data_IF_736474902287
#
_entry.id   IF_736474902287
#
_cell.length_a   1.000
_cell.length_b   1.000
_cell.length_c   1.000
_cell.angle_alpha   90.00
_cell.angle_beta   90.00
_cell.angle_gamma   90.00
#
_symmetry.space_group_name_H-M   'P 1'
#
loop_
_entity.id
_entity.type
_entity.pdbx_description
1 polymer ?
#
# COMPACT_ATOMS: atom_id res chain seq x y z
N UNK A 1 -53.88 30.48 64.94
CA UNK A 1 -53.02 29.48 64.26
C UNK A 1 -53.58 29.21 62.91
N UNK A 2 -52.72 30.06 61.96
CA UNK A 2 -51.43 30.17 61.34
C UNK A 2 -51.27 29.32 60.69
N UNK A 3 -51.16 29.48 59.19
CA UNK A 3 -50.09 29.38 58.48
C UNK A 3 -49.75 27.50 58.14
N UNK A 4 -50.25 26.57 57.39
CA UNK A 4 -49.81 25.78 56.80
C UNK A 4 -50.39 25.26 55.14
N UNK A 5 -50.85 26.01 54.48
CA UNK A 5 -52.08 25.43 53.46
C UNK A 5 -50.99 25.64 52.25
N UNK A 6 -50.30 26.42 51.59
CA UNK A 6 -50.01 26.89 50.31
C UNK A 6 -48.83 26.40 49.60
N UNK A 7 -47.84 25.22 50.33
CA UNK A 7 -46.72 24.78 50.05
C UNK A 7 -46.95 23.24 48.97
N UNK A 8 -48.06 22.76 49.12
CA UNK A 8 -48.40 21.46 48.29
C UNK A 8 -48.90 21.95 47.11
N UNK A 9 -49.23 22.91 46.84
CA UNK A 9 -49.46 23.02 45.13
C UNK A 9 -48.52 23.76 44.03
N UNK A 10 -47.50 24.14 45.14
CA UNK A 10 -46.07 24.43 44.11
C UNK A 10 -45.23 23.83 43.33
N UNK A 11 -45.38 22.54 44.05
CA UNK A 11 -44.75 21.15 44.18
C UNK A 11 -44.77 20.32 42.90
N UNK A 12 -46.27 20.33 42.34
CA UNK A 12 -46.91 19.48 41.84
C UNK A 12 -46.52 19.85 40.07
N UNK A 13 -46.08 21.25 39.77
CA UNK A 13 -46.27 21.93 38.67
C UNK A 13 -44.65 22.32 37.79
N UNK A 14 -43.91 21.18 38.08
CA UNK A 14 -42.21 21.27 38.01
C UNK A 14 -41.76 19.98 37.30
N UNK A 15 -42.51 18.80 37.12
CA UNK A 15 -42.09 17.95 36.63
C UNK A 15 -42.28 17.27 34.81
N UNK A 16 -42.63 18.45 34.06
CA UNK A 16 -43.18 18.38 32.61
C UNK A 16 -42.28 19.27 31.66
N UNK A 17 -41.27 19.30 32.12
CA UNK A 17 -40.38 19.98 31.28
C UNK A 17 -38.98 19.37 30.97
N UNK A 18 -38.88 17.76 31.02
CA UNK A 18 -37.65 16.92 30.95
C UNK A 18 -37.51 16.89 29.39
N UNK A 19 -38.36 17.26 28.21
CA UNK A 19 -38.58 16.28 27.21
C UNK A 19 -37.89 16.98 25.97
N UNK A 20 -36.77 17.72 25.77
CA UNK A 20 -36.19 18.16 24.98
C UNK A 20 -34.78 17.80 24.59
N UNK A 21 -34.21 17.15 25.34
CA UNK A 21 -32.88 16.81 25.33
C UNK A 21 -32.47 15.19 24.75
N UNK A 22 -33.29 14.24 25.36
CA UNK A 22 -33.33 13.46 24.93
C UNK A 22 -33.85 13.45 23.52
N UNK A 23 -34.57 13.59 22.79
CA UNK A 23 -35.28 14.08 21.13
C UNK A 23 -33.84 14.96 20.58
N UNK A 24 -33.06 15.68 21.01
CA UNK A 24 -32.40 16.48 20.46
C UNK A 24 -30.87 15.36 19.90
N UNK A 25 -30.97 14.74 21.01
CA UNK A 25 -30.09 13.16 20.66
C UNK A 25 -30.28 12.42 19.45
N UNK A 26 -31.88 12.13 19.52
CA UNK A 26 -32.27 11.33 19.05
C UNK A 26 -32.38 12.06 17.41
N UNK A 27 -32.41 13.20 17.40
CA UNK A 27 -32.75 13.77 16.16
C UNK A 27 -31.17 13.61 15.57
N UNK A 28 -30.11 14.58 16.31
CA UNK A 28 -28.55 14.77 15.70
C UNK A 28 -28.42 13.09 15.10
N UNK A 29 -28.55 12.04 16.23
CA UNK A 29 -28.12 10.92 15.36
C UNK A 29 -28.69 10.21 14.66
N UNK A 30 -29.90 10.80 14.28
CA UNK A 30 -30.60 10.33 13.03
C UNK A 30 -29.77 10.99 11.31
N UNK A 31 -29.47 12.31 11.64
CA UNK A 31 -28.26 12.93 10.72
C UNK A 31 -26.98 12.33 10.46
N UNK A 32 -26.55 11.84 11.61
CA UNK A 32 -25.53 11.13 11.59
C UNK A 32 -25.64 9.68 11.04
N UNK A 33 -26.52 9.07 11.16
CA UNK A 33 -26.83 7.89 10.39
C UNK A 33 -27.13 7.97 8.95
N UNK A 34 -27.84 8.86 8.54
CA UNK A 34 -28.26 9.18 6.95
C UNK A 34 -26.79 9.79 6.27
N UNK A 35 -25.89 10.53 7.08
CA UNK A 35 -24.79 10.74 5.99
C UNK A 35 -23.79 9.44 5.94
N UNK A 36 -24.51 8.86 7.26
CA UNK A 36 -22.86 7.18 7.00
C UNK A 36 -23.62 6.13 5.76
N UNK A 37 -25.18 6.48 6.21
CA UNK A 37 -26.09 5.42 4.71
C UNK A 37 -25.74 5.76 3.68
N UNK A 38 -25.81 7.56 3.16
CA UNK A 38 -25.20 8.05 2.03
C UNK A 38 -23.43 7.87 1.85
N UNK A 39 -22.97 7.65 2.53
CA UNK A 39 -21.58 7.43 2.29
C UNK A 39 -21.21 6.17 2.04
N UNK A 40 -22.29 4.92 2.41
CA UNK A 40 -21.95 3.44 2.17
C UNK A 40 -22.46 3.39 0.82
N UNK A 41 -23.71 4.36 0.65
CA UNK A 41 -24.17 4.18 -0.83
C UNK A 41 -23.92 4.93 -1.93
N UNK A 42 -22.66 5.67 -1.75
CA UNK A 42 -21.49 6.29 -2.34
C UNK A 42 -20.39 5.57 -2.85
N UNK A 43 -19.94 3.98 -1.87
CA UNK A 43 -19.19 3.33 -2.06
C UNK A 43 -19.35 2.30 -2.76
N UNK A 44 -20.69 1.85 -3.22
CA UNK A 44 -21.35 0.54 -3.65
C UNK A 44 -20.89 1.12 -4.88
N UNK A 45 -20.73 2.00 -5.85
CA UNK A 45 -20.08 2.02 -7.57
C UNK A 45 -18.62 1.97 -7.37
N UNK A 46 -17.65 2.24 -6.60
CA UNK A 46 -16.55 2.03 -6.23
C UNK A 46 -16.12 0.60 -6.04
N UNK A 47 -16.47 -0.25 -4.88
CA UNK A 47 -16.12 -1.25 -4.80
C UNK A 47 -16.77 -2.04 -6.26
N UNK A 48 -17.52 -2.26 -6.50
CA UNK A 48 -17.78 -3.15 -7.81
C UNK A 48 -17.16 -2.58 -9.16
N UNK A 49 -16.64 -1.39 -9.21
CA UNK A 49 -15.35 -0.77 -9.80
C UNK A 49 -14.37 -1.35 -9.87
N UNK A 50 -14.04 -1.57 -8.52
CA UNK A 50 -12.63 -2.02 -8.06
C UNK A 50 -12.50 -3.59 -8.40
N UNK A 51 -13.78 -4.45 -7.97
CA UNK A 51 -14.32 -5.91 -8.07
C UNK A 51 -14.23 -6.11 -9.31
N UNK A 52 -13.99 -5.94 -10.63
CA UNK A 52 -13.93 -5.59 -11.59
C UNK A 52 -12.82 -5.49 -12.35
N UNK A 53 -11.98 -4.39 -11.65
CA UNK A 53 -10.38 -4.69 -11.67
C UNK A 53 -9.73 -5.94 -11.69
N UNK A 54 -10.24 -5.81 -10.43
CA UNK A 54 -9.46 -7.32 -9.72
C UNK A 54 -9.96 -8.99 -10.31
N UNK A 55 -11.03 -8.84 -11.06
CA UNK A 55 -11.72 -10.54 -11.38
C UNK A 55 -10.53 -9.96 -12.85
N UNK A 56 -11.02 -9.01 -13.68
CA UNK A 56 -9.43 -8.86 -14.48
C UNK A 56 -8.03 -9.56 -14.59
N UNK A 57 -7.28 -8.82 -13.39
CA UNK A 57 -6.34 -9.00 -12.99
C UNK A 57 -6.36 -10.70 -12.53
N UNK A 58 -7.04 -11.23 -12.41
CA UNK A 58 -7.25 -12.83 -11.69
C UNK A 58 -7.56 -13.83 -13.16
N UNK A 59 -7.86 -13.13 -14.19
CA UNK A 59 -8.11 -13.80 -15.47
C UNK A 59 -6.89 -13.95 -16.10
N UNK A 60 -5.82 -12.21 -15.83
CA UNK A 60 -4.53 -12.58 -17.04
C UNK A 60 -3.45 -13.07 -16.15
N UNK A 61 -3.37 -13.03 -14.91
CA UNK A 61 -2.64 -14.03 -13.79
C UNK A 61 -2.75 -15.69 -14.45
N UNK A 62 -3.72 -15.95 -14.41
CA UNK A 62 -4.47 -17.41 -15.28
C UNK A 62 -3.47 -17.48 -16.32
N UNK A 63 -3.67 -16.62 -17.11
CA UNK A 63 -3.34 -17.03 -18.42
C UNK A 63 -2.00 -17.09 -18.00
N UNK A 64 -1.16 -15.90 -17.89
CA UNK A 64 0.31 -16.30 -17.48
C UNK A 64 0.76 -17.81 -16.79
N UNK A 65 0.28 -17.82 -15.82
CA UNK A 65 0.48 -19.35 -15.28
C UNK A 65 0.29 -20.31 -16.11
N UNK A 66 -0.57 -20.45 -17.36
CA UNK A 66 -0.49 -21.65 -18.39
C UNK A 66 0.61 -21.30 -19.24
N UNK A 67 0.42 -19.91 -19.71
CA UNK A 67 2.21 -20.10 -20.49
C UNK A 67 3.35 -20.36 -20.06
N UNK A 68 3.12 -19.86 -18.95
CA UNK A 68 4.72 -20.57 -18.31
C UNK A 68 5.20 -22.02 -17.79
N UNK A 69 3.67 -22.69 -17.75
CA UNK A 69 3.67 -23.71 -17.43
C UNK A 69 4.12 -24.65 -19.13
N UNK A 70 3.38 -24.10 -20.02
CA UNK A 70 4.11 -24.64 -21.49
C UNK A 70 6.01 -24.18 -21.61
N UNK A 71 6.45 -23.02 -21.31
CA UNK A 71 7.73 -22.40 -21.08
C UNK A 71 8.12 -23.29 -20.85
N UNK A 72 8.30 -24.32 -19.53
CA UNK A 72 8.52 -25.27 -18.65
C UNK A 72 8.58 -26.39 -19.14
N UNK A 73 7.37 -26.77 -19.53
CA UNK A 73 7.60 -28.35 -20.85
C UNK A 73 8.59 -28.23 -21.95
N UNK A 74 8.73 -27.16 -22.34
CA UNK A 74 9.29 -27.22 -23.63
C UNK A 74 10.46 -26.85 -23.22
N UNK A 75 10.86 -26.42 -22.06
CA UNK A 75 12.66 -26.42 -21.83
C UNK A 75 12.56 -28.01 -21.17
N UNK A 76 11.84 -28.82 -20.38
CA UNK A 76 12.07 -30.07 -20.13
C UNK A 76 12.43 -31.02 -21.25
N UNK A 77 11.15 -30.86 -22.38
CA UNK A 77 11.76 -31.43 -23.58
C UNK A 77 12.88 -31.11 -24.14
N UNK A 78 13.46 -29.96 -24.26
CA UNK A 78 14.49 -29.50 -24.69
C UNK A 78 15.97 -29.90 -23.69
N UNK A 79 15.57 -29.79 -22.68
CA UNK A 79 16.83 -30.40 -22.01
C UNK A 79 16.73 -32.36 -21.53
N UNK A 80 15.73 -33.03 -21.92
CA UNK A 80 15.64 -34.28 -21.92
C UNK A 80 16.10 -34.80 -23.59
N UNK A 81 15.74 -33.77 -24.54
CA UNK A 81 16.03 -34.39 -26.00
C UNK A 81 17.92 -34.18 -26.20
N UNK A 82 18.69 -33.11 -25.43
CA UNK A 82 20.01 -32.68 -25.65
C UNK A 82 20.88 -33.58 -25.18
N UNK A 83 21.07 -35.19 -25.40
CA UNK A 83 22.19 -36.02 -25.34
C UNK A 83 22.32 -37.41 -26.13
N UNK A 84 21.64 -36.99 -27.03
CA UNK A 84 21.85 -38.60 -28.41
C UNK A 84 21.83 -37.60 -29.94
N UNK A 85 23.08 -37.98 -30.72
CA UNK A 85 22.89 -37.19 -31.73
C UNK A 85 22.41 -38.41 -32.88
N UNK A 86 21.72 -37.12 -34.18
CA UNK A 86 22.20 -37.36 -35.95
C UNK A 86 20.95 -38.76 -35.98
N UNK A 87 20.65 -38.52 -37.80
CA UNK A 87 20.82 -37.47 -38.51
C UNK A 87 18.88 -37.80 -39.16
N UNK A 88 18.69 -36.98 -40.54
CA UNK A 88 17.59 -35.99 -40.52
C UNK A 88 16.13 -36.58 -40.95
N UNK A 89 15.32 -36.23 -40.94
CA UNK A 89 13.79 -36.56 -41.78
C UNK A 89 13.14 -34.98 -41.92
N UNK A 90 12.48 -34.52 -43.32
CA UNK A 90 12.26 -33.82 -43.78
C UNK A 90 10.59 -33.37 -43.40
N UNK A 91 10.15 -32.10 -43.53
CA UNK A 91 8.95 -31.47 -43.10
C UNK A 91 7.85 -32.04 -44.07
N UNK A 92 6.73 -31.74 -44.30
CA UNK A 92 6.13 -30.59 -43.74
C UNK A 92 4.68 -30.23 -43.36
N UNK A 93 4.23 -29.45 -42.13
CA UNK A 93 2.47 -29.27 -42.29
C UNK A 93 2.61 -27.61 -41.85
N UNK A 94 1.61 -26.86 -43.01
CA UNK A 94 1.44 -25.30 -42.52
C UNK A 94 0.10 -24.69 -41.89
N UNK A 95 0.51 -23.64 -40.83
CA UNK A 95 -0.79 -23.37 -40.22
C UNK A 95 -0.42 -21.69 -40.53
N UNK A 96 -1.69 -20.77 -40.87
CA UNK A 96 -1.32 -19.47 -41.59
C UNK A 96 -1.39 -18.51 -40.99
N UNK A 97 -1.21 -18.55 -39.68
CA UNK A 97 -1.38 -17.56 -38.86
C UNK A 97 0.12 -16.55 -38.24
N UNK A 98 1.27 -16.74 -39.39
CA UNK A 98 2.52 -15.92 -39.28
C UNK A 98 2.49 -14.70 -38.92
N UNK A 99 2.20 -13.94 -37.56
CA UNK A 99 2.98 -13.26 -37.30
C UNK A 99 4.17 -12.74 -36.80
N UNK A 100 5.41 -11.78 -37.76
CA UNK A 100 6.05 -10.85 -36.94
C UNK A 100 7.62 -12.37 -36.68
N UNK A 101 8.55 -11.85 -37.16
CA UNK A 101 9.97 -12.48 -36.98
C UNK A 101 10.60 -11.49 -35.53
N UNK A 102 10.74 -12.30 -34.78
CA UNK A 102 11.45 -11.77 -33.20
C UNK A 102 13.08 -12.13 -33.86
N UNK A 103 13.95 -11.22 -34.25
CA UNK A 103 15.25 -11.35 -33.82
C UNK A 103 15.34 -12.00 -32.49
N UNK A 104 16.05 -13.18 -32.78
CA UNK A 104 16.88 -14.31 -31.26
C UNK A 104 18.22 -13.57 -31.25
N UNK A 105 18.77 -12.94 -29.93
CA UNK A 105 20.38 -12.28 -29.82
C UNK A 105 20.72 -14.36 -29.41
N UNK A 106 22.10 -14.04 -30.48
CA UNK A 106 23.32 -14.95 -30.42
C UNK A 106 23.32 -15.50 -28.94
N UNK A 107 23.70 -16.50 -28.60
CA UNK A 107 23.84 -17.25 -27.24
C UNK A 107 25.35 -17.20 -26.38
N UNK A 108 25.07 -16.38 -25.81
CA UNK A 108 26.10 -16.16 -24.52
C UNK A 108 26.38 -17.23 -23.82
N UNK A 109 28.13 -17.47 -24.40
CA UNK A 109 28.78 -18.94 -24.14
C UNK A 109 28.94 -18.70 -22.54
N UNK A 110 28.67 -19.39 -21.82
CA UNK A 110 29.52 -19.59 -20.48
C UNK A 110 30.23 -20.78 -19.97
N UNK A 111 31.33 -20.71 -20.43
CA UNK A 111 32.29 -21.37 -19.52
C UNK A 111 33.14 -20.24 -19.25
N UNK A 112 32.73 -21.05 -17.61
CA UNK A 112 33.86 -20.91 -16.54
C UNK A 112 33.40 -20.71 -15.45
N UNK A 113 33.85 -21.98 -14.84
CA UNK A 113 33.72 -22.22 -13.17
C UNK A 113 34.74 -21.54 -11.87
N UNK A 114 34.24 -20.00 -11.52
CA UNK A 114 35.15 -20.28 -10.70
C UNK A 114 34.28 -20.19 -8.95
N UNK A 115 35.18 -20.92 -8.38
CA UNK A 115 34.66 -20.69 -7.11
C UNK A 115 34.85 -19.92 -5.72
N UNK A 116 34.01 -19.43 -5.89
CA UNK A 116 34.30 -18.25 -5.02
C UNK A 116 32.92 -18.18 -3.43
N UNK A 117 33.39 -18.26 -2.19
CA UNK A 117 33.12 -17.75 -1.24
C UNK A 117 31.43 -18.05 -0.85
N UNK A 118 30.74 -18.44 0.77
CA UNK A 118 29.92 -17.73 0.56
C UNK A 118 29.60 -16.62 0.71
N UNK A 119 27.91 -16.11 0.15
CA UNK A 119 27.88 -14.55 0.49
C UNK A 119 27.10 -14.39 1.88
N UNK A 120 27.02 -13.57 2.55
CA UNK A 120 26.13 -13.03 3.44
C UNK A 120 24.73 -13.17 2.92
N UNK A 121 23.55 -13.44 3.65
CA UNK A 121 22.27 -13.39 3.51
C UNK A 121 21.73 -12.28 2.83
N UNK A 122 21.74 -11.84 1.36
CA UNK A 122 20.94 -11.19 0.64
C UNK A 122 19.78 -10.82 0.71
N UNK A 123 19.15 -9.54 1.65
CA UNK A 123 17.87 -9.07 1.90
C UNK A 123 17.51 -9.46 0.09
N UNK A 124 17.05 -9.93 0.00
CA UNK A 124 15.77 -10.04 -1.85
C UNK A 124 15.05 -8.18 -1.72
N UNK A 125 15.82 -7.77 -2.26
CA UNK A 125 15.17 -6.26 -2.77
C UNK A 125 13.62 -6.42 -3.37
N UNK A 126 12.82 -6.73 -2.83
CA UNK A 126 10.94 -6.32 -2.65
C UNK A 126 10.81 -5.34 -3.75
N UNK A 127 9.78 -5.58 -4.63
CA UNK A 127 9.03 -4.91 -5.47
C UNK A 127 8.25 -3.64 -4.71
N UNK A 128 8.77 -2.49 -5.07
CA UNK A 128 8.40 -1.51 -4.49
C UNK A 128 6.51 -1.38 -3.80
N UNK A 129 5.99 -2.43 -4.53
CA UNK A 129 4.29 -2.75 -4.27
C UNK A 129 4.30 -4.44 -4.01
N UNK A 130 5.50 -5.13 -3.30
CA UNK A 130 5.25 -5.74 -1.96
C UNK A 130 5.02 -5.72 -0.58
N UNK A 131 4.03 -6.28 -0.14
CA UNK A 131 3.77 -6.28 1.17
C UNK A 131 4.96 -6.64 2.28
N UNK A 132 5.57 -5.74 2.56
CA UNK A 132 6.35 -6.12 3.88
C UNK A 132 5.67 -6.96 5.49
N UNK A 133 6.60 -7.83 5.77
CA UNK A 133 5.80 -8.65 7.05
C UNK A 133 7.10 -8.82 7.74
N UNK A 134 6.47 -8.39 9.19
CA UNK A 134 7.52 -9.20 9.90
C UNK A 134 6.47 -10.38 10.71
N UNK A 135 7.74 -11.40 11.48
CA UNK A 135 7.55 -12.52 12.02
C UNK A 135 5.98 -12.25 12.83
N UNK A 136 5.75 -11.17 13.78
CA UNK A 136 5.22 -10.77 14.43
C UNK A 136 3.41 -10.63 13.87
N UNK A 137 3.41 -10.68 12.51
CA UNK A 137 2.41 -10.30 11.73
C UNK A 137 2.00 -8.77 11.24
N UNK A 138 2.32 -8.32 12.05
CA UNK A 138 2.95 -6.58 10.90
C UNK A 138 2.78 -6.52 10.00
N UNK A 139 1.56 -5.70 8.94
CA UNK A 139 2.30 -5.47 7.26
C UNK A 139 1.97 -4.19 6.81
N UNK A 140 3.22 -3.82 6.40
CA UNK A 140 2.98 -2.69 5.45
C UNK A 140 2.71 -2.72 4.07
N UNK A 141 1.34 -2.69 3.95
CA UNK A 141 0.66 -3.23 2.50
C UNK A 141 1.65 -2.55 1.55
N UNK A 142 1.87 -1.00 1.61
CA UNK A 142 2.39 0.00 0.42
C UNK A 142 2.82 1.21 1.32
N UNK A 143 3.73 2.21 0.56
CA UNK A 143 4.07 3.17 0.69
C UNK A 143 4.22 3.65 -0.40
N UNK A 144 4.03 5.06 -0.67
CA UNK A 144 3.70 5.68 -1.61
C UNK A 144 4.46 7.56 -1.29
N UNK A 145 4.52 8.30 -2.21
CA UNK A 145 4.72 9.52 -1.94
C UNK A 145 3.76 10.09 -2.88
N UNK A 146 3.13 11.56 -1.97
CA UNK A 146 1.47 11.83 -2.22
C UNK A 146 1.52 13.43 -1.82
N UNK A 147 0.86 14.47 -3.07
CA UNK A 147 0.48 15.73 -3.05
C UNK A 147 -0.42 15.84 -1.69
N UNK A 148 -1.10 15.06 -1.13
CA UNK A 148 -1.95 15.24 -0.25
C UNK A 148 -2.22 13.88 0.60
N UNK A 149 -2.89 14.23 1.98
CA UNK A 149 -3.43 13.14 2.52
C UNK A 149 -5.06 13.82 3.10
N UNK A 150 -5.71 12.49 3.40
CA UNK A 150 -6.46 12.75 3.79
C UNK A 150 -7.45 13.18 5.04
N UNK A 151 -7.46 14.15 5.16
CA UNK A 151 -7.36 14.14 6.75
C UNK A 151 -8.60 13.93 7.78
N UNK A 152 -9.40 12.61 7.18
CA UNK A 152 -10.62 11.93 7.70
C UNK A 152 -9.17 10.50 8.20
N UNK A 153 -8.73 9.98 7.23
CA UNK A 153 -8.06 8.63 7.87
C UNK A 153 -6.53 8.48 7.48
N UNK A 154 -6.09 9.61 7.20
CA UNK A 154 -4.33 10.00 6.94
C UNK A 154 -3.75 9.53 5.68
N UNK A 155 -4.63 8.91 4.88
CA UNK A 155 -4.35 7.72 3.50
C UNK A 155 -4.09 8.92 2.55
N UNK A 156 -3.05 8.46 1.44
CA UNK A 156 -2.58 9.68 0.53
C UNK A 156 -3.80 9.61 -0.43
N UNK A 157 -3.49 10.90 -1.09
CA UNK A 157 -4.56 11.48 -1.63
C UNK A 157 -3.68 12.59 -2.81
N UNK A 158 -3.67 11.70 -4.22
CA UNK A 158 -3.42 12.40 -5.08
C UNK A 158 -1.30 12.10 -5.61
N UNK A 159 -1.58 10.19 -5.26
CA UNK A 159 -0.21 9.87 -5.31
C UNK A 159 0.55 9.79 -6.69
N UNK A 160 1.82 10.41 -6.25
CA UNK A 160 2.88 11.07 -7.28
C UNK A 160 4.58 11.19 -7.46
N UNK A 161 5.19 10.50 -7.49
CA UNK A 161 6.63 10.44 -7.43
C UNK A 161 7.11 12.12 -8.45
N UNK A 162 6.08 12.71 -8.69
CA UNK A 162 6.73 13.72 -9.20
C UNK A 162 5.87 15.34 -8.24
N UNK A 163 6.75 16.60 -8.30
CA UNK A 163 6.34 17.46 -7.55
C UNK A 163 6.89 18.62 -8.40
N UNK A 164 5.60 19.71 -8.23
CA UNK A 164 6.23 21.25 -8.75
C UNK A 164 6.69 22.26 -7.43
N UNK A 165 7.63 22.48 -7.59
CA UNK A 165 8.24 24.23 -6.73
C UNK A 165 7.17 24.48 -5.63
N UNK A 166 5.98 24.84 -6.60
CA UNK A 166 4.66 25.15 -6.24
C UNK A 166 3.45 24.32 -5.22
N UNK A 167 3.88 23.27 -4.87
CA UNK A 167 3.30 22.53 -4.16
C UNK A 167 3.94 22.33 -2.47
N UNK A 168 2.71 22.44 -1.57
CA UNK A 168 3.61 22.85 -0.39
C UNK A 168 4.03 22.07 0.25
N UNK A 169 4.08 20.37 -0.28
CA UNK A 169 5.27 19.64 0.87
C UNK A 169 4.67 18.40 -0.33
N UNK A 170 5.61 17.43 0.12
CA UNK A 170 6.12 15.92 -0.59
C UNK A 170 6.22 15.15 0.74
N UNK A 171 4.40 14.33 0.96
CA UNK A 171 3.74 13.54 1.48
C UNK A 171 4.45 11.74 1.36
N UNK A 172 5.31 11.11 1.94
CA UNK A 172 5.14 9.82 2.13
C UNK A 172 4.55 8.96 3.18
N UNK A 173 3.79 8.34 2.57
CA UNK A 173 2.56 7.63 3.42
C UNK A 173 2.67 5.99 3.60
N UNK A 174 2.86 5.38 4.56
CA UNK A 174 2.98 3.99 4.71
C UNK A 174 1.40 3.45 5.32
N UNK A 175 0.82 2.40 4.22
CA UNK A 175 -0.52 1.98 5.07
C UNK A 175 -0.35 0.64 5.35
N UNK A 176 -0.49 0.47 6.86
CA UNK A 176 0.15 -0.01 7.74
C UNK A 176 -0.87 -1.17 8.54
N UNK A 177 -1.19 -2.48 8.46
CA UNK A 177 -1.73 -3.14 9.18
C UNK A 177 -1.25 -3.60 10.64
N UNK A 178 -1.82 -4.47 11.54
CA UNK A 178 -1.43 -5.34 12.83
C UNK A 178 -0.97 -4.65 13.40
N UNK A 179 -0.55 -3.10 13.49
CA UNK A 179 0.28 -2.72 14.19
C UNK A 179 0.50 -2.85 15.81
N UNK A 180 1.35 -2.68 16.54
CA UNK A 180 1.35 -2.38 18.10
C UNK A 180 1.76 -1.47 18.51
N UNK A 181 1.56 -1.03 19.68
CA UNK A 181 2.30 0.04 20.84
C UNK A 181 3.81 -0.31 20.97
N UNK A 182 4.48 1.07 20.47
CA UNK A 182 5.55 0.76 20.75
C UNK A 182 6.07 0.54 19.18
N UNK A 183 5.59 0.45 17.90
CA UNK A 183 6.38 0.69 17.00
C UNK A 183 6.91 1.70 16.66
N UNK A 184 8.00 1.48 15.94
CA UNK A 184 9.05 3.02 15.65
C UNK A 184 8.74 3.08 14.15
N UNK A 185 7.87 3.98 13.79
CA UNK A 185 8.13 4.28 12.33
C UNK A 185 9.20 5.55 11.71
N UNK A 186 9.79 5.41 10.70
CA UNK A 186 10.87 5.95 10.65
C UNK A 186 10.71 6.24 8.77
N UNK A 187 11.24 7.57 8.29
CA UNK A 187 11.18 8.11 7.16
C UNK A 187 12.58 8.34 6.99
N UNK A 188 13.35 8.70 5.61
CA UNK A 188 15.21 8.54 5.39
C UNK A 188 14.59 9.12 4.51
N UNK A 189 14.99 10.12 4.19
CA UNK A 189 15.35 11.30 2.77
C UNK A 189 16.65 11.43 2.62
N UNK A 190 17.11 11.02 1.50
CA UNK A 190 18.17 11.57 0.39
C UNK A 190 18.25 12.37 -0.62
N UNK A 191 19.12 13.15 -1.36
CA UNK A 191 19.27 13.88 -2.61
C UNK A 191 19.98 15.41 -2.14
N UNK A 192 20.66 15.87 -3.46
CA UNK A 192 20.65 16.70 -3.34
C UNK A 192 21.37 17.52 -1.52
N UNK A 193 22.16 16.85 -1.11
CA UNK A 193 22.74 17.14 -0.10
C UNK A 193 21.66 17.40 1.07
N UNK A 194 20.79 16.47 0.69
CA UNK A 194 19.44 16.20 1.96
C UNK A 194 19.83 15.18 2.50
N UNK A 195 20.15 14.73 3.59
CA UNK A 195 20.17 13.61 4.63
C UNK A 195 19.62 13.73 5.48
N UNK A 196 18.50 13.22 5.86
CA UNK A 196 17.99 13.32 7.05
C UNK A 196 16.72 12.11 7.31
N UNK A 197 16.65 12.02 8.41
CA UNK A 197 15.77 10.76 9.00
C UNK A 197 14.99 11.40 10.07
N UNK A 198 13.33 11.43 10.06
CA UNK A 198 12.05 11.25 10.97
C UNK A 198 11.75 10.27 11.32
N UNK A 199 11.28 10.07 12.67
CA UNK A 199 11.20 9.09 13.27
C UNK A 199 9.32 9.38 14.21
N UNK A 200 8.53 8.62 14.53
CA UNK A 200 7.36 8.56 15.33
C UNK A 200 6.87 6.69 15.70
N UNK A 201 7.01 7.36 16.82
CA UNK A 201 6.50 5.77 17.70
C UNK A 201 4.96 5.98 17.61
N UNK A 202 4.50 4.39 17.43
CA UNK A 202 2.90 4.40 17.92
C UNK A 202 2.70 4.43 19.61
N UNK A 203 1.62 5.35 19.90
CA UNK A 203 1.37 5.37 21.41
C UNK A 203 0.15 4.08 21.64
N UNK A 204 -0.41 3.56 20.57
CA UNK A 204 -1.51 2.48 20.79
C UNK A 204 -0.93 1.50 19.54
N UNK A 205 -1.91 0.15 19.70
CA UNK A 205 -2.09 -0.97 18.99
C UNK A 205 -3.13 -0.56 17.90
N UNK A 206 -3.04 -1.34 16.62
CA UNK A 206 -4.95 -0.75 15.72
C UNK A 206 -4.37 -2.23 14.56
N UNK A 207 -5.68 -2.01 13.93
CA UNK A 207 -5.83 -2.94 13.21
C UNK A 207 -5.41 -2.39 11.53
N UNK A 208 -5.58 -0.98 11.33
CA UNK A 208 -4.74 -0.56 10.76
C UNK A 208 -4.58 1.17 10.65
N UNK A 209 -3.76 1.64 10.25
CA UNK A 209 -3.16 3.06 10.28
C UNK A 209 -2.54 3.62 9.01
N UNK A 210 -2.65 4.70 8.72
CA UNK A 210 -1.84 5.42 7.44
C UNK A 210 -1.17 6.46 8.41
N UNK A 211 0.23 5.10 8.26
CA UNK A 211 2.19 6.46 8.73
C UNK A 211 2.06 7.42 7.67
N UNK A 212 2.32 8.69 8.45
CA UNK A 212 2.80 10.01 7.06
C UNK A 212 4.11 10.73 7.89
N UNK A 213 4.99 10.92 7.01
CA UNK A 213 5.52 11.81 6.70
C UNK A 213 5.77 13.26 6.47
N UNK A 214 6.11 14.71 5.98
CA UNK A 214 6.17 15.26 5.27
C UNK A 214 7.44 16.34 5.24
N UNK A 215 7.71 16.64 4.13
CA UNK A 215 9.05 17.29 3.63
C UNK A 215 8.78 18.61 3.38
N UNK A 216 8.79 19.82 4.03
CA UNK A 216 8.14 21.22 2.65
C UNK A 216 9.09 21.48 1.81
N UNK A 217 8.33 21.53 0.49
CA UNK A 217 8.97 22.00 -1.02
C UNK A 217 9.68 23.06 -0.57
N UNK A 218 9.69 24.35 0.31
CA UNK A 218 10.44 25.55 0.56
C UNK A 218 11.70 25.23 0.84
N UNK A 219 12.33 23.69 1.43
CA UNK A 219 12.91 23.30 1.82
C UNK A 219 13.76 22.78 0.99
N UNK A 220 13.36 22.19 -0.31
CA UNK A 220 13.81 21.44 -0.95
C UNK A 220 14.21 21.97 -2.59
N UNK A 221 15.34 22.31 -2.95
CA UNK A 221 15.88 22.44 -4.25
C UNK A 221 15.60 21.81 -5.35
N UNK A 222 15.04 22.05 -6.79
CA UNK A 222 14.80 21.29 -7.42
C UNK A 222 16.04 20.40 -7.64
N UNK A 223 15.16 18.81 -7.97
CA UNK A 223 16.28 17.74 -8.46
C UNK A 223 15.72 16.70 -7.87
N UNK A 224 16.53 15.33 -8.34
CA UNK A 224 16.04 14.15 -7.69
C UNK A 224 16.37 13.36 -6.44
N UNK A 225 15.35 12.92 -5.56
CA UNK A 225 14.93 12.56 -4.24
C UNK A 225 15.05 10.95 -4.20
N UNK A 226 15.15 10.64 -2.71
CA UNK A 226 14.80 9.09 -2.50
C UNK A 226 14.34 9.49 -1.02
N UNK A 227 13.29 8.79 -1.04
CA UNK A 227 12.94 8.46 0.52
C UNK A 227 12.93 6.97 1.02
N UNK A 228 13.49 6.57 2.10
CA UNK A 228 13.14 5.01 2.45
C UNK A 228 12.27 5.13 3.75
N UNK A 229 10.83 4.27 3.53
CA UNK A 229 10.14 4.20 4.87
C UNK A 229 10.86 2.46 5.54
N UNK A 230 10.77 2.51 7.01
CA UNK A 230 11.15 2.00 7.55
C UNK A 230 10.29 1.92 9.14
N UNK A 231 9.79 0.46 9.48
CA UNK A 231 8.98 0.57 11.00
C UNK A 231 10.04 -1.01 11.78
N UNK A 232 10.20 -0.90 13.01
CA UNK A 232 11.07 -1.40 13.93
C UNK A 232 9.99 -1.75 15.16
N UNK A 233 9.34 -3.24 15.18
CA UNK A 233 8.73 -3.57 16.01
C UNK A 233 9.53 -3.44 17.67
N UNK A 234 8.55 -3.31 18.70
CA UNK A 234 9.30 -3.44 20.25
C UNK A 234 10.36 -4.65 20.51
N UNK A 235 9.74 -5.53 19.55
CA UNK A 235 10.79 -6.84 19.79
C UNK A 235 12.20 -6.85 18.87
N UNK A 236 12.19 -5.77 18.41
CA UNK A 236 13.30 -5.44 17.99
C UNK A 236 13.56 -5.41 16.38
N UNK A 237 12.64 -6.41 15.86
CA UNK A 237 12.53 -6.67 14.59
C UNK A 237 11.96 -5.62 13.53
N UNK A 238 12.99 -5.31 12.35
CA UNK A 238 13.09 -4.29 11.40
C UNK A 238 12.63 -4.63 9.57
N UNK A 239 11.54 -3.82 9.41
CA UNK A 239 11.06 -4.17 8.00
C UNK A 239 11.35 -2.72 7.70
N UNK A 240 11.78 -2.48 6.02
CA UNK A 240 12.18 -1.66 5.10
C UNK A 240 11.66 -1.58 3.81
N UNK A 241 11.10 -0.47 3.49
CA UNK A 241 10.61 -0.80 1.71
C UNK A 241 12.07 -0.20 1.20
N UNK A 242 11.39 -0.47 -0.09
CA UNK A 242 13.05 -0.24 -0.79
C UNK A 242 12.84 1.41 -0.73
N UNK A 243 13.39 2.20 -1.45
CA UNK A 243 13.49 3.92 -1.91
C UNK A 243 13.10 4.23 -2.79
N UNK A 244 11.76 4.63 -2.32
CA UNK A 244 10.97 5.62 -3.14
C UNK A 244 11.60 6.94 -3.72
N UNK A 245 11.74 6.89 -5.18
CA UNK A 245 12.67 8.04 -6.06
C UNK A 245 11.38 8.70 -6.15
N UNK A 246 11.24 9.75 -5.91
CA UNK A 246 10.74 11.24 -6.56
C UNK A 246 11.42 12.58 -7.05
N UNK A 247 10.67 13.57 -7.77
CA UNK A 247 11.64 14.58 -8.44
C UNK A 247 10.63 15.39 -8.18
N UNK A 248 12.08 16.67 -8.08
CA UNK A 248 11.23 18.07 -7.61
C UNK A 248 11.89 18.97 -8.63
N UNK A 249 10.30 19.58 -9.40
CA UNK A 249 10.93 20.12 -11.06
C UNK A 249 10.00 21.87 -10.58
#
# INVERSE_FOLDING_TARGET
MKFLAPIILVLLLSACSGSSEATRIVEADNISLRATLSYYQALDPTMTAQANIWTSQIATLQADLNQAREQVTRLTVQMNTGAVGVPPVAAPTTDPNSFATINTPAPLDFSSAAVGAPTPIGVAAASANTPLRTSSGMIIERVVTARGMNNADGCPVDETNAFSTSDSRVWVIAVVRNYKRGTTFSAQWQGNNLEESYQWTANQSGAQICVHFYYEISSLTPGNYTVTFSAQESNGERVQSLPLAFIVR
#
